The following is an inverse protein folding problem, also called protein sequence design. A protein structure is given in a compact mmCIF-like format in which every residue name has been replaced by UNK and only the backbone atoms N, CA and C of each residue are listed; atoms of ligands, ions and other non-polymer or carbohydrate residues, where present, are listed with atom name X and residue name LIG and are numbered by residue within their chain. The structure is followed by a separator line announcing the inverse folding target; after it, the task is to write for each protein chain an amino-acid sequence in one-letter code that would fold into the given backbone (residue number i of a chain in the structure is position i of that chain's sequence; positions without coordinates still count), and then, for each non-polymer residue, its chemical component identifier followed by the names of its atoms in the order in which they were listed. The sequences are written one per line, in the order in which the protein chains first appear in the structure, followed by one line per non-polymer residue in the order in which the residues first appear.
data_IF_082711243687
#
_entry.id   IF_082711243687
#
_cell.length_a   1.000
_cell.length_b   1.000
_cell.length_c   1.000
_cell.angle_alpha   90.00
_cell.angle_beta   90.00
_cell.angle_gamma   90.00
#
_symmetry.space_group_name_H-M   'P 1'
#
loop_
_entity.id
_entity.type
_entity.pdbx_description
1 polymer ?
#
# COMPACT_ATOMS: atom_id res chain seq x y z
N UNK A 1 -5.98 9.72 13.40
CA UNK A 1 -6.11 10.77 11.84
C UNK A 1 -7.04 10.02 10.32
N UNK A 2 -7.68 9.62 10.79
CA UNK A 2 -8.88 9.37 10.22
C UNK A 2 -10.57 9.33 10.97
N UNK A 3 -10.59 10.39 12.14
CA UNK A 3 -11.59 10.53 13.14
C UNK A 3 -12.98 11.02 11.93
N UNK A 4 -13.36 10.88 10.74
CA UNK A 4 -14.69 11.04 10.20
C UNK A 4 -15.69 10.71 11.25
N UNK A 5 -16.43 11.10 12.06
CA UNK A 5 -17.36 11.16 12.52
C UNK A 5 -18.48 11.66 11.64
N UNK A 6 -19.79 11.33 12.38
CA UNK A 6 -21.38 11.44 11.69
C UNK A 6 -21.09 12.96 10.90
N UNK A 7 -20.54 13.91 11.71
CA UNK A 7 -20.76 15.43 11.62
C UNK A 7 -19.97 15.41 10.38
N UNK A 8 -18.53 15.25 10.07
CA UNK A 8 -17.93 15.47 9.08
C UNK A 8 -18.81 14.25 7.68
N UNK A 9 -18.96 13.58 7.69
CA UNK A 9 -19.99 13.14 6.64
C UNK A 9 -21.21 13.67 6.28
N UNK A 10 -22.08 14.12 7.17
CA UNK A 10 -23.19 14.66 7.06
C UNK A 10 -22.68 16.48 6.13
N UNK A 11 -21.67 16.35 6.18
CA UNK A 11 -21.40 18.05 5.79
C UNK A 11 -20.54 17.45 4.66
N UNK A 12 -19.88 16.35 4.28
CA UNK A 12 -19.10 16.02 3.27
C UNK A 12 -20.25 15.57 1.99
N UNK A 13 -21.62 15.38 2.94
CA UNK A 13 -22.66 15.12 1.81
C UNK A 13 -23.25 15.87 1.41
N UNK A 14 -23.66 17.29 2.51
CA UNK A 14 -24.41 18.08 2.07
C UNK A 14 -23.75 19.30 0.95
N UNK A 15 -22.28 19.13 1.20
CA UNK A 15 -21.36 20.00 -0.03
C UNK A 15 -21.74 18.96 -1.37
N UNK A 16 -21.31 17.92 -1.61
CA UNK A 16 -21.53 16.68 -2.43
C UNK A 16 -22.90 17.16 -3.36
N UNK A 17 -23.93 17.18 -2.41
CA UNK A 17 -25.41 17.19 -2.89
C UNK A 17 -25.63 18.77 -3.50
N UNK A 18 -24.79 19.50 -3.13
CA UNK A 18 -24.80 21.31 -3.64
C UNK A 18 -24.03 20.69 -4.96
N UNK A 19 -22.93 20.25 -4.98
CA UNK A 19 -21.76 20.46 -6.13
C UNK A 19 -22.64 19.46 -7.05
N UNK A 20 -22.92 18.30 -7.15
CA UNK A 20 -23.08 16.89 -7.69
C UNK A 20 -24.60 16.95 -7.96
N UNK A 21 -25.26 17.91 -6.66
CA UNK A 21 -26.71 17.70 -7.01
C UNK A 21 -27.58 16.58 -6.33
N UNK A 22 -28.30 16.62 -5.28
CA UNK A 22 -29.03 15.26 -4.70
C UNK A 22 -29.42 14.24 -5.64
N UNK A 23 -29.98 14.76 -6.98
CA UNK A 23 -30.51 13.43 -8.18
C UNK A 23 -29.14 13.13 -8.61
N UNK A 24 -28.24 12.66 -8.24
CA UNK A 24 -26.69 12.45 -8.85
C UNK A 24 -26.21 11.97 -7.79
N UNK A 25 -25.80 12.53 -6.88
CA UNK A 25 -24.88 11.70 -5.89
C UNK A 25 -25.34 10.13 -5.54
N UNK A 26 -27.12 9.77 -5.75
CA UNK A 26 -27.36 8.33 -5.63
C UNK A 26 -27.39 7.28 -6.86
N UNK A 27 -26.77 8.39 -7.69
CA UNK A 27 -26.36 7.35 -8.90
C UNK A 27 -25.08 7.02 -9.33
N UNK A 28 -24.28 7.55 -8.82
CA UNK A 28 -22.93 7.47 -8.47
C UNK A 28 -22.55 6.48 -7.44
N UNK A 29 -23.63 6.63 -6.30
CA UNK A 29 -23.17 5.45 -4.74
C UNK A 29 -23.37 4.42 -5.27
N UNK A 30 -24.49 4.29 -6.85
CA UNK A 30 -24.55 3.03 -6.87
C UNK A 30 -24.05 2.80 -8.02
N UNK A 31 -23.47 3.37 -8.90
CA UNK A 31 -22.33 2.90 -9.98
C UNK A 31 -21.09 1.99 -8.75
N UNK A 32 -20.85 3.38 -7.85
CA UNK A 32 -19.50 2.73 -7.34
C UNK A 32 -20.21 1.49 -6.44
N UNK A 33 -21.19 1.33 -5.93
CA UNK A 33 -21.50 0.01 -5.25
C UNK A 33 -21.63 -0.89 -5.98
N UNK A 34 -21.57 -0.81 -7.44
CA UNK A 34 -22.10 -1.87 -8.98
C UNK A 34 -20.43 -2.24 -8.93
N UNK A 35 -19.41 -1.69 -8.62
CA UNK A 35 -17.82 -1.72 -9.51
C UNK A 35 -17.58 -2.38 -7.83
N UNK A 36 -17.55 -2.02 -6.63
CA UNK A 36 -17.47 -2.72 -5.79
C UNK A 36 -17.94 -3.92 -5.50
N UNK A 37 -19.12 -4.06 -5.59
CA UNK A 37 -19.71 -5.40 -5.04
C UNK A 37 -18.57 -6.70 -6.72
N UNK A 38 -18.80 -5.83 -7.59
CA UNK A 38 -18.42 -7.44 -8.95
C UNK A 38 -16.85 -7.42 -8.17
N UNK A 39 -16.30 -6.86 -7.72
CA UNK A 39 -15.04 -6.84 -7.46
C UNK A 39 -14.70 -8.15 -6.26
N UNK A 40 -15.83 -7.51 -5.32
CA UNK A 40 -16.02 -8.96 -4.07
C UNK A 40 -16.58 -10.21 -4.45
N UNK A 41 -17.11 -9.97 -4.72
CA UNK A 41 -17.46 -11.33 -5.98
C UNK A 41 -16.76 -12.14 -6.34
N UNK A 42 -15.54 -11.57 -7.64
CA UNK A 42 -14.37 -12.24 -8.25
C UNK A 42 -13.57 -12.64 -6.54
N UNK A 43 -13.73 -11.87 -5.86
CA UNK A 43 -12.24 -12.14 -4.81
C UNK A 43 -13.16 -13.74 -4.17
N UNK A 44 -14.56 -13.07 -4.07
CA UNK A 44 -15.06 -14.65 -3.45
C UNK A 44 -14.77 -15.98 -4.44
N UNK A 45 -15.26 -15.86 -5.97
CA UNK A 45 -14.92 -17.21 -6.53
C UNK A 45 -14.04 -17.24 -7.06
N UNK A 46 -12.50 -16.78 -6.88
CA UNK A 46 -11.72 -17.45 -7.20
C UNK A 46 -10.56 -17.92 -5.67
N UNK A 47 -10.95 -17.27 -4.43
CA UNK A 47 -11.15 -17.93 -3.21
C UNK A 47 -11.51 -19.43 -3.10
N UNK A 48 -12.91 -19.33 -3.84
CA UNK A 48 -13.72 -20.85 -3.49
C UNK A 48 -12.87 -21.57 -4.42
N UNK A 49 -12.73 -21.76 -5.79
CA UNK A 49 -11.89 -22.26 -6.76
C UNK A 49 -10.74 -23.01 -6.38
N UNK A 50 -10.09 -22.42 -5.83
CA UNK A 50 -8.62 -22.07 -5.17
C UNK A 50 -8.89 -23.29 -3.85
N UNK A 51 -9.93 -23.12 -2.79
CA UNK A 51 -10.53 -24.11 -1.80
C UNK A 51 -10.37 -25.31 -2.23
N UNK A 52 -10.72 -25.49 -3.55
CA UNK A 52 -11.68 -26.34 -3.93
C UNK A 52 -10.51 -27.53 -4.68
N UNK A 53 -9.61 -26.67 -5.27
CA UNK A 53 -8.14 -27.88 -6.06
C UNK A 53 -6.77 -27.50 -5.10
N UNK A 54 -6.78 -26.41 -4.32
CA UNK A 54 -5.35 -26.67 -3.24
C UNK A 54 -5.39 -26.58 -2.07
N UNK A 55 -4.56 -27.84 -1.54
CA UNK A 55 -4.92 -27.81 -0.11
C UNK A 55 -4.19 -26.55 0.32
N UNK A 56 -4.44 -25.98 1.62
CA UNK A 56 -4.31 -24.77 2.27
C UNK A 56 -2.67 -24.34 2.29
N UNK A 57 -1.29 -25.21 2.26
CA UNK A 57 -0.28 -25.13 1.96
C UNK A 57 0.41 -24.38 0.67
N UNK A 58 -0.17 -23.88 -0.07
CA UNK A 58 0.41 -22.85 -1.25
C UNK A 58 0.14 -21.52 -0.91
N UNK A 59 -1.31 -21.07 -0.83
CA UNK A 59 -1.62 -20.40 -0.39
C UNK A 59 -0.68 -19.40 0.91
N UNK A 60 -0.62 -20.05 2.00
CA UNK A 60 0.51 -19.71 3.19
C UNK A 60 1.80 -19.73 2.10
N UNK A 61 2.41 -20.32 1.52
CA UNK A 61 4.21 -20.01 1.10
C UNK A 61 3.82 -18.77 0.50
N UNK A 62 2.56 -18.22 -0.66
CA UNK A 62 2.87 -17.11 -1.17
C UNK A 62 2.23 -15.80 -0.20
N UNK A 63 1.63 -16.00 0.76
CA UNK A 63 1.65 -14.63 2.00
C UNK A 63 2.71 -15.03 2.32
N UNK A 64 3.42 -16.36 2.69
CA UNK A 64 5.05 -15.87 3.65
C UNK A 64 5.67 -15.21 2.78
N UNK A 65 5.96 -15.56 1.44
CA UNK A 65 6.79 -15.07 0.39
C UNK A 65 6.85 -13.90 0.14
N UNK A 66 5.93 -13.50 -0.04
CA UNK A 66 5.38 -11.51 0.14
C UNK A 66 5.96 -10.68 1.64
N UNK A 67 5.48 -11.70 2.19
CA UNK A 67 5.87 -10.72 3.72
C UNK A 67 7.43 -11.07 3.75
N UNK A 68 7.99 -12.19 3.23
CA UNK A 68 9.60 -12.35 3.50
C UNK A 68 10.40 -11.28 2.46
N UNK A 69 9.64 -11.24 1.10
CA UNK A 69 10.33 -10.20 0.26
C UNK A 69 9.93 -8.56 1.26
N UNK A 70 8.89 -8.29 1.61
CA UNK A 70 9.00 -6.98 2.34
C UNK A 70 9.76 -6.69 3.58
N UNK A 71 10.66 -8.03 4.14
CA UNK A 71 11.65 -8.11 4.95
C UNK A 71 12.59 -7.50 4.32
N UNK A 72 12.94 -8.25 3.29
CA UNK A 72 14.64 -8.66 2.13
C UNK A 72 14.50 -6.56 1.82
N UNK A 73 13.08 -5.76 1.33
CA UNK A 73 13.62 -4.27 1.11
C UNK A 73 13.79 -3.65 2.29
N UNK A 74 13.57 -4.18 3.71
CA UNK A 74 14.16 -3.21 4.60
C UNK A 74 15.47 -4.11 5.23
N UNK A 75 15.88 -5.11 4.42
CA UNK A 75 17.43 -5.34 4.44
C UNK A 75 18.70 -4.90 3.99
N UNK A 76 18.23 -4.31 3.04
CA UNK A 76 18.93 -3.54 1.88
C UNK A 76 18.96 -1.87 2.64
N UNK A 77 19.98 -1.50 3.79
CA UNK A 77 20.58 -0.21 3.89
C UNK A 77 21.02 -0.06 2.39
N UNK A 78 20.55 1.25 1.44
CA UNK A 78 21.46 1.80 0.56
C UNK A 78 22.71 2.42 1.15
N UNK A 79 23.99 1.85 1.72
CA UNK A 79 24.95 2.14 1.82
C UNK A 79 25.91 2.17 0.24
N UNK A 80 25.49 3.04 -0.57
CA UNK A 80 26.66 3.09 -1.32
C UNK A 80 27.94 3.79 -1.22
N UNK A 81 28.79 3.63 -1.10
CA UNK A 81 30.26 3.94 -0.41
C UNK A 81 30.66 4.72 -1.78
N UNK A 82 29.73 6.06 -2.31
CA UNK A 82 30.28 7.04 -3.20
C UNK A 82 31.58 7.76 -2.65
N UNK A 83 32.70 6.76 -2.03
CA UNK A 83 33.89 7.74 -1.64
C UNK A 83 34.25 8.49 -2.74
N UNK A 84 34.25 10.12 -2.31
CA UNK A 84 35.08 11.22 -2.08
C UNK A 84 36.20 10.81 -3.11
N UNK A 85 36.24 11.13 -4.79
CA UNK A 85 37.14 11.39 -5.44
C UNK A 85 37.71 13.30 -5.68
N UNK A 86 38.09 12.97 -3.95
CA UNK A 86 38.70 14.61 -3.93
C UNK A 86 40.07 14.69 -3.16
N UNK A 87 41.13 14.79 -3.71
CA UNK A 87 41.99 15.38 -3.75
C UNK A 87 43.32 14.83 -2.39
N UNK A 88 43.89 14.15 -3.01
CA UNK A 88 45.50 14.36 -2.60
C UNK A 88 45.76 15.67 -1.50
N UNK A 89 46.72 15.12 -0.72
CA UNK A 89 47.35 15.22 0.61
C UNK A 89 48.29 14.57 1.49
N UNK A 90 48.15 13.68 1.67
CA UNK A 90 48.79 12.54 2.58
C UNK A 90 49.91 12.53 2.31
N UNK A 91 50.74 14.01 2.86
CA UNK A 91 52.07 13.01 3.25
C UNK A 91 52.73 13.44 4.74
N UNK A 92 52.99 12.45 5.22
CA UNK A 92 54.19 12.57 6.33
C UNK A 92 53.91 13.22 7.53
N UNK A 93 54.02 12.62 8.65
CA UNK A 93 54.60 11.82 9.59
C UNK A 93 54.40 11.87 10.86
N UNK A 94 54.83 10.53 11.72
CA UNK A 94 54.25 10.16 12.84
C UNK A 94 55.26 11.05 14.50
N UNK A 95 54.21 10.75 15.69
CA UNK A 95 54.57 10.80 16.87
C UNK A 95 55.85 11.72 17.72
N UNK A 96 55.71 12.04 18.82
CA UNK A 96 56.60 12.77 19.81
C UNK A 96 56.95 13.59 20.25
N UNK A 97 56.24 14.28 21.34
CA UNK A 97 56.52 14.58 22.92
C UNK A 97 56.00 15.53 23.49
#
# INVERSE_FOLDING_TARGET
MFDIGFWELCLVGLISLLVIGPQQLPKVARIIGFWLGKINQLSTQVREEIKEELHQEEIQQFLNKQNELSELNQLIPLDTPEKTINDTGSKNTPTHK
#
